data_IF_571364685315
#
_entry.id   IF_571364685315
#
_cell.length_a   1.000
_cell.length_b   1.000
_cell.length_c   1.000
_cell.angle_alpha   90.00
_cell.angle_beta   90.00
_cell.angle_gamma   90.00
#
_symmetry.space_group_name_H-M   'P 1'
#
loop_
_entity.id
_entity.type
_entity.pdbx_description
1 polymer ?
#
# COMPACT_ATOMS: atom_id res chain seq x y z
N UNK A 1 13.33 -12.18 -9.22
CA UNK A 1 14.15 -11.96 -8.49
C UNK A 1 14.38 -10.66 -8.90
N UNK A 2 15.16 -10.07 -10.25
CA UNK A 2 15.85 -8.93 -10.53
C UNK A 2 14.17 -7.54 -9.96
N UNK A 3 13.47 -7.36 -10.87
CA UNK A 3 11.85 -6.82 -11.07
C UNK A 3 11.98 -6.69 -9.12
N UNK A 4 11.81 -7.70 -8.43
CA UNK A 4 11.30 -7.71 -7.03
C UNK A 4 12.52 -6.96 -6.08
N UNK A 5 13.98 -7.03 -6.45
CA UNK A 5 14.68 -6.67 -5.45
C UNK A 5 14.65 -5.24 -6.30
N UNK A 6 14.75 -4.96 -7.50
CA UNK A 6 14.06 -3.58 -7.99
C UNK A 6 13.26 -2.76 -7.32
N UNK A 7 12.26 -3.01 -6.87
CA UNK A 7 10.93 -2.85 -6.26
C UNK A 7 11.22 -2.42 -4.79
N UNK A 8 12.22 -3.08 -3.99
CA UNK A 8 12.96 -2.89 -2.66
C UNK A 8 12.03 -3.92 -2.13
N UNK A 9 11.99 -5.40 -2.36
CA UNK A 9 11.44 -6.63 -2.13
C UNK A 9 12.44 -7.77 -1.44
N UNK A 10 12.63 -7.78 0.21
CA UNK A 10 13.93 -8.42 0.33
C UNK A 10 14.64 -7.78 1.56
N UNK A 11 14.82 -8.06 2.54
CA UNK A 11 15.73 -7.70 3.39
C UNK A 11 15.28 -6.67 4.15
N UNK A 12 15.72 -6.06 5.31
CA UNK A 12 15.99 -4.94 5.93
C UNK A 12 16.22 -3.69 5.39
N UNK A 13 15.25 -2.60 5.48
CA UNK A 13 15.82 -1.10 5.16
C UNK A 13 15.95 -0.07 6.43
N UNK A 14 17.10 0.09 6.65
CA UNK A 14 16.43 1.22 7.79
C UNK A 14 16.60 2.91 6.95
N UNK A 15 15.33 3.20 7.45
CA UNK A 15 14.89 4.57 7.36
C UNK A 15 15.14 5.44 8.19
N UNK A 16 14.98 6.88 8.37
CA UNK A 16 15.82 7.75 8.83
C UNK A 16 14.93 7.79 10.36
N UNK A 17 13.69 6.92 11.02
CA UNK A 17 13.20 6.61 11.75
C UNK A 17 12.55 5.42 12.61
N UNK A 18 12.60 4.45 11.42
CA UNK A 18 12.35 2.78 11.47
C UNK A 18 12.97 2.30 10.39
N UNK A 19 13.28 0.88 11.24
CA UNK A 19 13.97 0.01 10.27
C UNK A 19 12.81 -0.82 10.16
N UNK A 20 12.29 -1.26 8.76
CA UNK A 20 11.44 -2.06 7.83
C UNK A 20 11.85 -3.30 7.28
N UNK A 21 11.43 -4.37 7.94
CA UNK A 21 11.46 -5.66 7.24
C UNK A 21 10.66 -5.46 6.16
N UNK A 22 11.36 -6.05 4.82
CA UNK A 22 10.31 -5.87 3.46
C UNK A 22 10.06 -7.14 2.44
N UNK A 23 10.41 -7.75 3.61
CA UNK A 23 9.62 -9.57 2.74
C UNK A 23 11.06 -10.33 2.57
N UNK A 24 10.79 -11.40 1.88
CA UNK A 24 11.47 -12.02 1.42
C UNK A 24 10.85 -12.95 -0.14
N UNK A 25 12.03 -12.50 -0.81
CA UNK A 25 12.07 -13.56 -2.23
C UNK A 25 13.12 -14.67 -2.48
N UNK A 26 12.69 -15.82 -2.59
CA UNK A 26 13.82 -17.13 -3.13
C UNK A 26 13.48 -17.25 -3.98
N UNK A 27 14.94 -17.15 -5.40
CA UNK A 27 15.00 -17.64 -6.35
C UNK A 27 14.46 -19.01 -6.30
N UNK A 28 13.61 -18.93 -7.64
CA UNK A 28 12.63 -20.43 -7.86
C UNK A 28 14.04 -21.22 -8.56
N UNK A 29 13.92 -22.60 -8.11
CA UNK A 29 15.14 -23.67 -8.32
C UNK A 29 14.15 -24.84 -9.44
N UNK A 30 12.87 -24.43 -10.05
CA UNK A 30 11.84 -25.65 -10.64
C UNK A 30 10.85 -24.73 -11.14
N UNK A 31 10.93 -25.04 -12.39
CA UNK A 31 9.40 -24.79 -12.94
C UNK A 31 8.01 -24.76 -12.21
N UNK A 32 7.98 -25.85 -11.54
CA UNK A 32 6.89 -25.36 -10.31
C UNK A 32 6.86 -24.35 -9.11
N UNK A 33 8.30 -24.15 -8.83
CA UNK A 33 8.35 -23.02 -7.66
C UNK A 33 8.66 -21.52 -8.72
N UNK A 34 9.12 -21.70 -9.74
CA UNK A 34 8.48 -20.90 -10.76
C UNK A 34 7.56 -20.07 -10.94
N UNK A 35 6.36 -20.86 -11.59
CA UNK A 35 5.05 -20.82 -11.72
C UNK A 35 4.11 -20.61 -10.41
N UNK A 36 4.84 -20.97 -9.38
CA UNK A 36 4.02 -20.19 -7.95
C UNK A 36 4.48 -18.95 -7.67
N UNK A 37 5.90 -18.61 -7.62
CA UNK A 37 5.85 -17.09 -7.52
C UNK A 37 5.53 -16.47 -8.63
N UNK A 38 5.23 -16.69 -9.88
CA UNK A 38 4.69 -15.77 -10.88
C UNK A 38 3.00 -15.47 -10.36
N UNK A 39 2.33 -16.37 -9.81
CA UNK A 39 1.34 -15.59 -8.88
C UNK A 39 1.30 -15.30 -7.57
N UNK A 40 2.39 -15.14 -7.05
CA UNK A 40 2.77 -14.32 -5.93
C UNK A 40 2.44 -14.69 -4.91
N UNK A 41 2.96 -16.21 -4.88
CA UNK A 41 2.62 -17.47 -3.56
C UNK A 41 4.00 -18.08 -3.49
N UNK A 42 3.98 -19.14 -3.03
CA UNK A 42 5.25 -20.65 -2.21
C UNK A 42 6.21 -19.72 -1.44
N UNK A 43 6.92 -19.12 -1.57
CA UNK A 43 7.83 -18.84 -0.53
C UNK A 43 8.27 -16.96 -0.89
N UNK A 44 7.27 -16.44 -1.71
CA UNK A 44 7.22 -15.10 -1.65
C UNK A 44 6.70 -14.21 -0.66
N UNK A 45 7.15 -13.48 0.13
CA UNK A 45 6.93 -12.92 1.47
C UNK A 45 7.05 -11.09 1.08
N UNK A 46 6.02 -11.05 1.86
CA UNK A 46 6.02 -8.96 1.66
C UNK A 46 4.99 -8.84 2.80
N UNK A 47 5.73 -7.21 3.56
CA UNK A 47 5.18 -7.04 4.66
C UNK A 47 3.99 -5.61 4.20
N UNK A 48 3.26 -5.88 5.14
CA UNK A 48 1.88 -4.80 4.91
C UNK A 48 2.28 -2.98 3.96
N UNK A 49 3.67 -3.18 5.31
CA UNK A 49 4.50 -1.79 4.82
C UNK A 49 4.58 -1.39 3.76
N UNK A 50 5.63 -2.86 3.15
CA UNK A 50 6.08 -2.89 2.25
C UNK A 50 5.23 -2.28 0.79
N UNK A 51 4.20 -3.11 0.96
CA UNK A 51 2.91 -2.97 -0.15
C UNK A 51 2.53 -1.82 -0.16
N UNK A 52 1.97 -1.08 0.87
CA UNK A 52 1.87 0.42 1.27
C UNK A 52 2.84 1.32 0.46
N UNK A 53 3.94 1.19 0.38
CA UNK A 53 5.31 1.92 0.04
C UNK A 53 5.31 1.43 -1.39
N UNK A 54 5.05 0.35 -2.01
CA UNK A 54 5.21 0.46 -3.61
C UNK A 54 3.88 0.96 -3.96
N UNK A 55 2.10 0.56 -3.02
CA UNK A 55 1.09 1.37 -3.72
C UNK A 55 1.17 2.34 -3.85
N UNK A 56 2.11 2.99 -2.69
CA UNK A 56 1.78 4.78 -2.71
C UNK A 56 2.74 5.38 -3.90
N UNK A 57 4.22 4.27 -4.31
CA UNK A 57 4.86 4.68 -5.16
C UNK A 57 3.95 5.10 -6.43
N UNK A 58 3.22 3.91 -6.85
CA UNK A 58 2.82 3.91 -7.89
C UNK A 58 1.77 5.11 -8.03
N UNK A 59 0.89 5.33 -7.16
CA UNK A 59 0.18 7.11 -6.31
C UNK A 59 1.14 8.51 -6.77
N UNK A 60 2.02 7.91 -6.60
CA UNK A 60 2.94 9.68 -6.65
C UNK A 60 3.92 9.07 -8.32
N UNK A 61 3.24 8.60 -8.83
CA UNK A 61 4.46 8.88 -10.33
C UNK A 61 5.59 7.77 -10.70
N UNK A 62 5.19 6.85 -9.97
CA UNK A 62 6.11 6.32 -10.13
C UNK A 62 7.54 6.29 -8.77
N UNK A 63 7.15 7.18 -7.90
CA UNK A 63 8.25 7.65 -6.82
C UNK A 63 7.68 7.18 -5.19
N UNK A 64 8.36 5.97 -4.75
CA UNK A 64 8.19 6.08 -3.24
C UNK A 64 9.13 6.89 -2.23
N UNK A 65 8.39 7.15 -1.33
CA UNK A 65 8.77 7.93 -0.30
C UNK A 65 9.58 7.55 1.01
N UNK A 66 10.57 7.51 2.16
CA UNK A 66 10.85 7.24 2.91
C UNK A 66 9.59 7.24 3.96
N UNK A 67 9.16 6.23 4.36
CA UNK A 67 8.08 6.22 5.85
C UNK A 67 8.02 6.98 6.76
N UNK A 68 7.68 8.04 7.69
CA UNK A 68 7.63 8.80 8.49
C UNK A 68 7.07 8.62 9.32
N UNK A 69 7.27 8.47 10.59
CA UNK A 69 6.52 8.53 12.00
C UNK A 69 5.64 9.92 12.58
N UNK A 70 6.99 10.46 12.73
CA UNK A 70 7.48 11.40 13.17
C UNK A 70 7.38 13.08 11.97
N UNK A 71 6.54 13.84 12.23
CA UNK A 71 6.15 15.26 11.86
C UNK A 71 6.98 16.19 12.75
N UNK A 72 7.29 15.92 13.22
CA UNK A 72 7.72 17.94 14.12
C UNK A 72 8.26 16.86 15.40
N UNK A 73 9.30 17.40 16.17
CA UNK A 73 9.61 17.81 17.65
C UNK A 73 9.56 19.17 17.93
N UNK A 74 8.82 19.43 18.99
CA UNK A 74 8.10 20.76 20.01
C UNK A 74 9.12 20.73 21.16
N UNK A 75 9.01 21.70 21.77
CA UNK A 75 9.24 21.73 23.38
C UNK A 75 7.90 21.97 24.24
N UNK A 76 8.40 21.94 25.33
CA UNK A 76 7.08 21.96 26.44
C UNK A 76 6.16 22.78 26.58
N UNK A 77 6.23 23.88 25.61
CA UNK A 77 5.34 25.20 25.15
C UNK A 77 5.16 25.02 23.90
N UNK A 78 5.02 23.78 23.44
CA UNK A 78 4.30 23.54 21.99
C UNK A 78 5.07 24.35 21.01
N UNK A 79 6.36 24.87 20.73
CA UNK A 79 7.12 25.20 20.18
C UNK A 79 7.85 24.41 19.08
N UNK A 80 7.61 24.37 17.73
CA UNK A 80 8.42 23.38 16.74
C UNK A 80 10.36 23.67 16.57
N UNK A 81 10.70 22.75 17.20
CA UNK A 81 11.81 22.97 17.66
C UNK A 81 12.57 21.99 16.28
N UNK A 82 11.87 21.30 15.65
CA UNK A 82 12.48 20.38 14.43
C UNK A 82 11.10 20.04 13.51
N UNK A 83 11.37 20.60 12.13
CA UNK A 83 10.31 20.03 11.15
C UNK A 83 11.23 18.68 10.52
N UNK A 84 10.10 17.28 10.47
CA UNK A 84 10.67 16.42 9.77
C UNK A 84 10.16 16.28 8.21
N UNK A 85 11.23 16.63 7.53
CA UNK A 85 10.67 16.74 6.02
C UNK A 85 10.32 14.87 5.46
N UNK A 86 9.53 15.05 4.38
CA UNK A 86 9.39 13.56 3.70
C UNK A 86 10.95 13.66 2.67
N UNK A 87 11.11 12.38 2.17
CA UNK A 87 12.46 12.10 1.73
C UNK A 87 11.75 11.10 0.52
N UNK A 88 12.60 11.42 -0.31
CA UNK A 88 12.63 10.34 -1.46
C UNK A 88 13.15 8.95 -1.26
N UNK A 89 12.62 7.84 -1.08
CA UNK A 89 13.31 6.72 -0.89
C UNK A 89 14.07 6.16 -2.50
N UNK A 90 13.24 6.37 -3.36
CA UNK A 90 13.41 5.29 -4.57
C UNK A 90 12.43 5.53 -5.65
N UNK A 91 12.90 5.78 -6.98
CA UNK A 91 12.24 5.13 -8.13
C UNK A 91 11.86 4.17 -8.24
N UNK A 92 10.80 3.68 -8.08
CA UNK A 92 10.34 2.17 -8.34
C UNK A 92 9.79 2.07 -9.96
N UNK A 93 8.91 2.96 -10.38
CA UNK A 93 8.08 2.93 -11.58
C UNK A 93 8.77 4.09 -12.59
N UNK A 94 8.76 3.92 -13.60
CA UNK A 94 8.46 5.38 -14.33
C UNK A 94 7.13 5.78 -14.69
N UNK A 95 6.93 7.54 -14.78
CA UNK A 95 5.86 8.01 -14.35
C UNK A 95 4.78 7.13 -15.23
N UNK A 96 4.85 6.63 -16.89
CA UNK A 96 4.32 6.16 -17.82
C UNK A 96 3.61 4.31 -17.03
N UNK A 97 4.60 4.29 -16.71
CA UNK A 97 4.02 2.52 -16.11
C UNK A 97 3.44 2.73 -14.88
N UNK A 98 3.47 3.80 -13.91
CA UNK A 98 2.97 3.65 -13.09
C UNK A 98 1.71 4.62 -13.31
N UNK A 99 1.05 5.29 -14.47
CA UNK A 99 0.26 5.68 -14.46
C UNK A 99 -0.87 4.39 -15.52
N UNK A 100 -0.01 3.49 -15.91
CA UNK A 100 -0.77 2.25 -16.58
C UNK A 100 -1.19 1.53 -15.47
N UNK A 101 0.12 1.43 -14.51
CA UNK A 101 -0.71 0.36 -13.03
C UNK A 101 -1.67 1.04 -12.68
N UNK A 102 -1.59 2.53 -12.28
CA UNK A 102 -3.09 3.37 -12.03
C UNK A 102 -4.40 2.51 -12.69
N UNK A 103 -3.95 3.09 -13.67
CA UNK A 103 -5.27 2.57 -14.79
C UNK A 103 -5.78 1.42 -14.45
N UNK A 104 -4.99 0.46 -14.55
CA UNK A 104 -4.98 -1.42 -14.07
C UNK A 104 -5.72 -1.11 -12.90
N UNK A 105 -5.51 -0.58 -11.68
CA UNK A 105 -6.13 -1.29 -10.64
C UNK A 105 -6.88 -0.23 -10.36
N UNK A 106 -7.71 0.77 -11.34
CA UNK A 106 -8.98 1.68 -11.43
C UNK A 106 -9.59 0.56 -11.86
N UNK A 107 -9.63 -0.22 -13.24
CA UNK A 107 -10.36 -1.30 -13.53
C UNK A 107 -10.43 -2.00 -12.56
N UNK A 108 -9.69 -2.62 -11.61
CA UNK A 108 -10.39 -3.82 -10.38
C UNK A 108 -11.28 -3.61 -10.12
N UNK A 109 -11.42 -1.83 -9.34
CA UNK A 109 -12.40 -1.77 -8.50
C UNK A 109 -13.76 -1.50 -9.28
N UNK A 110 -13.69 -0.76 -10.51
CA UNK A 110 -14.74 -0.44 -11.12
C UNK A 110 -15.41 -1.50 -11.65
N UNK A 111 -14.66 -2.69 -11.95
CA UNK A 111 -15.16 -3.93 -12.66
C UNK A 111 -14.95 -5.08 -12.56
N UNK A 112 -13.99 -5.48 -11.68
CA UNK A 112 -12.75 -6.23 -11.57
C UNK A 112 -13.47 -6.68 -9.66
N UNK A 113 -12.32 -7.51 -9.24
CA UNK A 113 -12.34 -8.33 -8.03
C UNK A 113 -12.11 -7.83 -7.00
N UNK A 114 -12.01 -6.08 -6.83
CA UNK A 114 -11.90 -5.41 -5.84
C UNK A 114 -13.35 -4.39 -5.94
N UNK A 115 -14.30 -4.55 -6.84
CA UNK A 115 -15.95 -3.83 -6.32
C UNK A 115 -16.42 -3.47 -5.29
N UNK A 116 -15.90 -3.98 -4.20
CA UNK A 116 -16.14 -3.87 -2.55
C UNK A 116 -15.16 -2.64 -2.19
N UNK A 117 -14.28 -2.28 -2.81
CA UNK A 117 -13.49 -1.14 -2.15
C UNK A 117 -14.03 -0.08 -3.20
N UNK A 118 -14.87 0.22 -4.04
CA UNK A 118 -15.60 1.75 -4.53
C UNK A 118 -16.09 2.28 -3.20
N UNK A 119 -15.75 3.73 -3.19
CA UNK A 119 -16.33 4.27 -2.77
C UNK A 119 -16.94 5.72 -3.22
N UNK A 120 -18.26 6.26 -3.08
CA UNK A 120 -18.76 6.80 -3.91
C UNK A 120 -18.51 8.48 -3.85
N UNK A 121 -18.51 9.15 -4.73
CA UNK A 121 -17.40 10.26 -4.85
C UNK A 121 -15.88 10.02 -4.84
N UNK A 122 -15.26 8.70 -4.74
CA UNK A 122 -13.76 8.69 -4.82
C UNK A 122 -13.64 7.85 -5.76
N UNK A 123 -12.17 7.96 -6.24
CA UNK A 123 -11.48 7.20 -7.48
C UNK A 123 -10.69 6.42 -6.66
N UNK A 124 -11.12 5.41 -6.21
CA UNK A 124 -10.43 4.34 -5.41
C UNK A 124 -9.32 3.75 -6.74
N UNK A 125 -8.50 3.02 -6.58
CA UNK A 125 -7.60 1.90 -7.67
C UNK A 125 -7.34 1.17 -6.26
N UNK A 126 -7.28 0.10 -6.68
CA UNK A 126 -6.69 -1.41 -5.98
C UNK A 126 -6.44 -2.06 -6.16
N UNK A 127 -6.16 -3.20 -5.55
CA UNK A 127 -5.58 -4.92 -6.23
C UNK A 127 -6.31 -5.68 -4.74
N UNK A 128 -6.75 -6.89 -5.50
CA UNK A 128 -7.07 -7.98 -4.31
C UNK A 128 -5.70 -8.76 -4.33
N UNK A 129 -5.86 -9.58 -3.13
CA UNK A 129 -4.80 -10.42 -2.64
C UNK A 129 -5.52 -11.67 -2.58
N UNK A 130 -4.88 -13.00 -2.51
CA UNK A 130 -5.79 -14.03 -1.37
C UNK A 130 -4.42 -15.07 -1.59
N UNK A 131 -3.59 -15.04 -0.15
CA UNK A 131 -2.66 -15.19 0.05
C UNK A 131 -2.81 -17.11 0.72
N UNK A 132 -2.69 -17.73 0.42
CA UNK A 132 -2.68 -19.43 0.55
C UNK A 132 -1.43 -19.73 1.78
N UNK A 133 -1.94 -20.05 3.37
CA UNK A 133 -0.86 -20.01 4.60
C UNK A 133 -0.91 -21.91 4.34
N UNK A 134 -1.27 -22.52 3.84
CA UNK A 134 -0.99 -24.10 3.89
C UNK A 134 -1.74 -24.73 2.69
N UNK A 135 -0.68 -26.06 2.18
CA UNK A 135 -1.47 -26.37 1.50
C UNK A 135 -2.51 -28.12 1.69
N UNK A 136 -2.68 -27.87 3.40
CA UNK A 136 -3.57 -28.68 3.67
C UNK A 136 -5.23 -28.18 4.13
N UNK A 137 -5.46 -27.29 3.39
CA UNK A 137 -6.30 -26.62 3.32
C UNK A 137 -7.38 -26.04 4.69
N UNK A 138 -6.43 -26.57 6.24
CA UNK A 138 -6.87 -26.70 7.60
C UNK A 138 -7.32 -24.85 7.69
N UNK A 139 -6.76 -23.92 6.94
CA UNK A 139 -6.61 -22.89 7.40
C UNK A 139 -6.82 -22.04 6.01
N UNK A 140 -8.04 -20.58 6.31
CA UNK A 140 -8.12 -20.30 5.20
C UNK A 140 -7.08 -18.93 5.02
N UNK A 141 -7.12 -18.59 3.41
CA UNK A 141 -5.74 -17.86 2.82
C UNK A 141 -6.11 -16.50 3.78
N UNK A 142 -4.77 -15.61 3.89
CA UNK A 142 -5.31 -14.35 3.78
C UNK A 142 -5.55 -13.35 3.22
N UNK A 143 -6.95 -12.47 3.66
CA UNK A 143 -7.30 -11.42 2.68
C UNK A 143 -6.36 -10.26 2.39
N UNK A 144 -6.48 -10.21 1.45
CA UNK A 144 -5.32 -8.68 1.22
C UNK A 144 -6.41 -7.65 0.40
N UNK A 145 -5.99 -6.73 0.26
CA UNK A 145 -6.38 -5.69 -0.49
C UNK A 145 -5.36 -3.78 -0.20
N UNK A 146 -4.84 -4.22 -1.25
CA UNK A 146 -3.59 -2.72 -2.01
C UNK A 146 -4.74 -1.85 -2.48
N UNK A 147 -4.41 -0.27 -2.32
CA UNK A 147 -5.29 0.58 -3.19
C UNK A 147 -4.52 1.87 -2.77
N UNK A 148 -5.23 2.97 -3.35
CA UNK A 148 -5.36 4.62 -3.29
C UNK A 148 -6.23 5.55 -4.03
N UNK A 149 -6.10 6.40 -3.85
CA UNK A 149 -7.48 7.18 -4.12
C UNK A 149 -6.93 8.47 -5.00
N UNK A 150 -7.25 8.19 -6.40
CA UNK A 150 -6.70 8.99 -7.35
C UNK A 150 -7.17 10.59 -7.28
N UNK A 151 -6.72 11.56 -8.08
CA UNK A 151 -6.84 12.75 -8.05
C UNK A 151 -7.27 13.23 -6.99
N UNK A 152 -7.04 12.89 -6.24
CA UNK A 152 -7.64 13.39 -4.72
C UNK A 152 -6.63 14.56 -4.09
N UNK A 153 -7.00 15.84 -3.93
CA UNK A 153 -6.40 16.61 -3.20
C UNK A 153 -5.51 16.11 -2.16
N UNK A 154 -5.77 15.43 -1.32
CA UNK A 154 -4.77 14.13 -0.38
C UNK A 154 -5.08 12.70 -0.87
N UNK A 155 -4.25 12.66 -1.51
CA UNK A 155 -4.02 11.07 -2.22
C UNK A 155 -3.65 10.12 -0.71
N UNK A 156 -3.91 8.99 -0.37
CA UNK A 156 -4.14 8.25 0.40
C UNK A 156 -3.79 6.73 0.07
N UNK A 157 -2.84 6.34 0.42
CA UNK A 157 -2.52 4.32 0.10
C UNK A 157 -3.16 3.96 1.51
N UNK A 158 -3.46 2.44 0.82
CA UNK A 158 -3.53 1.82 1.87
C UNK A 158 -3.61 0.27 1.91
N UNK A 159 -3.00 -0.67 2.81
CA UNK A 159 -2.98 -1.55 3.01
C UNK A 159 -3.86 -2.62 4.11
N UNK A 160 -4.55 -3.39 3.73
CA UNK A 160 -5.55 -3.97 4.35
C UNK A 160 -5.14 -6.11 4.29
N UNK A 161 -4.54 -6.63 5.64
CA UNK A 161 -4.46 -7.78 5.33
C UNK A 161 -5.31 -8.62 7.19
N UNK A 162 -6.29 -9.55 6.39
CA UNK A 162 -6.95 -9.76 7.44
C UNK A 162 -6.46 -11.38 7.15
N UNK A 163 -5.96 -12.17 8.10
CA UNK A 163 -5.44 -13.42 8.52
C UNK A 163 -6.30 -13.94 8.61
N UNK A 164 -6.14 -14.99 7.49
CA UNK A 164 -7.26 -16.51 7.82
C UNK A 164 -8.81 -16.07 6.98
N UNK A 165 -8.73 -14.48 6.58
CA UNK A 165 -10.09 -13.92 6.59
C UNK A 165 -10.62 -14.67 4.83
N UNK A 166 -9.80 -15.57 4.01
CA UNK A 166 -10.26 -16.22 2.93
C UNK A 166 -10.19 -14.85 1.84
N UNK A 167 -11.49 -15.01 0.90
CA UNK A 167 -10.81 -13.67 -0.72
C UNK A 167 -10.92 -12.56 0.05
N UNK A 168 -9.83 -11.77 -0.80
CA UNK A 168 -9.62 -10.17 -0.26
C UNK A 168 -10.29 -9.43 -0.92
N UNK A 169 -11.21 -9.65 -2.00
CA UNK A 169 -12.24 -8.55 -2.70
C UNK A 169 -13.16 -9.50 -1.81
N UNK A 170 -13.65 -9.78 -1.03
CA UNK A 170 -15.07 -10.23 0.05
C UNK A 170 -14.85 -9.45 1.06
N UNK A 171 -13.34 -9.69 1.83
CA UNK A 171 -13.11 -9.07 3.04
C UNK A 171 -12.02 -8.09 3.49
N UNK A 172 -11.33 -8.14 2.54
CA UNK A 172 -9.97 -7.14 2.68
C UNK A 172 -11.09 -5.90 2.37
N UNK A 173 -11.42 -5.69 0.93
CA UNK A 173 -11.49 -4.78 0.25
C UNK A 173 -12.79 -3.82 0.31
N UNK A 174 -13.74 -4.62 1.51
CA UNK A 174 -14.57 -3.49 2.11
C UNK A 174 -13.83 -2.85 3.26
N UNK A 175 -13.65 -3.53 4.16
CA UNK A 175 -12.80 -2.62 5.20
C UNK A 175 -12.14 -1.85 4.41
N UNK A 176 -11.37 -1.90 3.51
CA UNK A 176 -10.56 -0.79 2.69
C UNK A 176 -11.55 0.54 2.50
N UNK A 177 -12.78 0.63 2.48
CA UNK A 177 -13.52 1.12 1.60
C UNK A 177 -14.44 1.80 3.00
N UNK A 178 -14.38 1.42 3.45
CA UNK A 178 -14.91 1.87 5.21
C UNK A 178 -13.63 2.51 5.97
N UNK A 179 -12.16 2.18 5.85
CA UNK A 179 -11.63 3.01 6.32
C UNK A 179 -11.43 4.39 5.01
N UNK A 180 -11.30 4.25 3.96
CA UNK A 180 -11.63 5.41 2.78
C UNK A 180 -12.52 6.33 2.93
N UNK A 181 -14.01 5.94 3.41
CA UNK A 181 -14.63 6.82 3.65
C UNK A 181 -14.59 7.67 4.81
N UNK A 182 -14.35 6.60 6.07
CA UNK A 182 -14.34 7.70 7.21
C UNK A 182 -13.23 8.44 7.18
N UNK A 183 -12.05 8.85 6.62
CA UNK A 183 -11.27 9.55 6.36
C UNK A 183 -11.33 10.50 5.17
N UNK A 184 -12.35 10.74 4.63
CA UNK A 184 -12.46 11.60 3.51
C UNK A 184 -13.38 11.88 4.34
N UNK A 185 -14.61 11.60 4.90
CA UNK A 185 -15.73 12.18 5.14
C UNK A 185 -15.87 13.45 6.45
N UNK A 186 -14.49 12.63 7.20
CA UNK A 186 -13.88 13.30 8.51
C UNK A 186 -13.45 14.58 7.78
N UNK A 187 -12.68 14.77 6.68
CA UNK A 187 -12.22 15.30 6.18
C UNK A 187 -12.78 16.60 5.81
N UNK A 188 -13.85 16.29 5.01
CA UNK A 188 -14.54 17.40 4.22
C UNK A 188 -15.74 18.03 5.71
N UNK A 189 -16.01 17.50 6.45
CA UNK A 189 -16.21 18.20 8.14
C UNK A 189 -15.20 18.92 8.31
N UNK A 190 -13.80 18.80 8.25
CA UNK A 190 -12.79 19.75 9.27
C UNK A 190 -12.77 20.20 7.92
N UNK A 191 -12.96 20.46 6.41
CA UNK A 191 -12.81 21.66 5.74
C UNK A 191 -13.20 23.29 6.07
N UNK A 192 -14.14 23.22 7.20
CA UNK A 192 -14.50 24.24 8.04
C UNK A 192 -13.45 24.50 9.24
N UNK A 193 -12.59 23.80 9.51
CA UNK A 193 -11.39 24.42 10.07
C UNK A 193 -10.15 24.30 9.28
N UNK A 194 -9.10 25.52 9.11
CA UNK A 194 -7.84 25.70 9.13
C UNK A 194 -6.97 24.30 8.77
N UNK A 195 -6.79 24.27 7.60
CA UNK A 195 -5.61 23.09 7.15
C UNK A 195 -4.49 22.87 8.34
N UNK A 196 -4.94 21.38 8.96
CA UNK A 196 -3.72 20.41 8.72
C UNK A 196 -3.59 20.10 8.08
N UNK A 197 -2.56 20.04 7.19
CA UNK A 197 -1.86 19.99 6.50
C UNK A 197 -0.57 19.28 6.71
N UNK A 198 -0.44 17.76 6.83
CA UNK A 198 0.14 16.84 6.97
C UNK A 198 1.38 16.62 5.42
N UNK A 199 1.97 17.76 5.54
CA UNK A 199 2.91 16.96 4.43
C UNK A 199 3.84 15.84 4.63
N UNK A 200 3.87 14.94 3.93
CA UNK A 200 4.64 13.62 3.82
C UNK A 200 4.11 12.92 4.47
N UNK A 201 2.74 12.59 3.90
CA UNK A 201 2.23 10.89 4.04
C UNK A 201 1.75 10.83 2.65
N UNK A 202 3.07 10.52 1.94
CA UNK A 202 3.33 9.65 0.90
C UNK A 202 4.51 9.63 0.87
#
# INVERSE_FOLDING_TARGET
TKTAESLGIGGEYAFSELVAYCGSMEKPTTDFELAWSGVGQHKDIITPVQLCMLTAGIANGGVAMEPKICLSVSDKSGNIQKRLTSEEYKELFRGNEAEFLAGAMRGVVTGGTGKNAAVDGLSVCGKTGTAEVSSSGKFKPHAWFTGFVAGAAHPYAITVIIENGGGGGKIAAPVAAAVLAVVFVVRRKKGGLKRMWVPGLL
#
